data_IF_620387028255
#
_entry.id   IF_620387028255
#
_cell.length_a   1.000
_cell.length_b   1.000
_cell.length_c   1.000
_cell.angle_alpha   90.00
_cell.angle_beta   90.00
_cell.angle_gamma   90.00
#
_symmetry.space_group_name_H-M   'P 1'
#
loop_
_entity.id
_entity.type
_entity.pdbx_description
1 polymer ?
#
# COMPACT_ATOMS: atom_id res chain seq x y z
N UNK A 1 -25.11 -7.31 6.84
CA UNK A 1 -23.98 -6.64 6.01
C UNK A 1 -23.92 -6.10 4.31
N UNK A 2 -22.75 -4.79 4.14
CA UNK A 2 -22.58 -4.58 3.41
C UNK A 2 -21.48 -4.23 3.06
N UNK A 3 -20.98 -5.27 1.77
CA UNK A 3 -19.38 -5.49 1.24
C UNK A 3 -18.92 -4.63 0.05
N UNK A 4 -17.91 -3.71 0.46
CA UNK A 4 -17.49 -3.36 -1.21
C UNK A 4 -16.32 -3.52 -1.12
N UNK A 5 -15.73 -3.15 -2.55
CA UNK A 5 -14.14 -2.65 -2.38
C UNK A 5 -14.41 -0.81 -2.64
N UNK A 6 -12.77 -0.31 -2.68
CA UNK A 6 -12.49 0.91 -2.46
C UNK A 6 -13.04 2.06 -3.42
N UNK A 7 -14.10 1.21 -4.38
CA UNK A 7 -14.58 2.27 -5.56
C UNK A 7 -15.89 2.87 -4.61
N UNK A 8 -16.41 1.96 -3.75
CA UNK A 8 -17.75 2.29 -3.03
C UNK A 8 -17.89 2.63 -1.86
N UNK A 9 -16.06 3.10 -1.34
CA UNK A 9 -16.00 3.51 -0.06
C UNK A 9 -15.93 4.86 0.48
N UNK A 10 -16.66 5.60 -0.86
CA UNK A 10 -17.19 7.00 0.17
C UNK A 10 -17.62 6.97 1.50
N UNK A 11 -17.22 8.20 2.13
CA UNK A 11 -17.54 8.83 3.26
C UNK A 11 -19.41 8.53 3.47
N UNK A 12 -19.80 9.32 2.27
CA UNK A 12 -21.25 8.96 2.68
C UNK A 12 -21.82 7.55 1.77
N UNK A 13 -21.36 6.63 1.34
CA UNK A 13 -21.74 5.40 1.44
C UNK A 13 -21.68 4.90 2.52
N UNK A 14 -20.45 5.04 3.32
CA UNK A 14 -20.33 4.22 4.71
C UNK A 14 -21.47 4.79 5.86
N UNK A 15 -21.91 5.91 6.02
CA UNK A 15 -22.77 6.41 6.25
C UNK A 15 -24.21 5.85 5.82
N UNK A 16 -24.41 5.71 4.66
CA UNK A 16 -25.84 5.27 4.25
C UNK A 16 -26.00 4.14 4.47
N UNK A 17 -24.88 3.13 4.97
CA UNK A 17 -24.79 1.31 4.59
C UNK A 17 -24.67 1.55 6.20
N UNK A 18 -24.43 2.61 7.73
CA UNK A 18 -24.80 1.98 9.00
C UNK A 18 -26.12 2.60 9.24
N UNK A 19 -26.95 2.99 8.48
CA UNK A 19 -28.52 3.40 8.47
C UNK A 19 -28.90 1.91 8.96
N UNK A 20 -30.24 1.90 10.18
CA UNK A 20 -30.68 1.57 10.71
C UNK A 20 -30.13 -0.08 11.38
N UNK A 21 -30.59 -1.09 10.89
CA UNK A 21 -30.26 -2.48 11.09
C UNK A 21 -29.28 -3.15 9.69
N UNK A 22 -28.27 -1.90 9.24
CA UNK A 22 -27.35 -2.21 8.17
C UNK A 22 -26.03 -2.11 9.05
N UNK A 23 -24.85 -2.90 8.74
CA UNK A 23 -23.44 -3.12 8.65
C UNK A 23 -22.84 -2.96 7.65
N UNK A 24 -21.52 -2.36 7.23
CA UNK A 24 -20.29 -2.41 6.32
C UNK A 24 -19.26 -2.90 6.30
N UNK A 25 -18.75 -3.47 5.57
CA UNK A 25 -17.21 -3.89 5.61
C UNK A 25 -16.76 -2.92 4.36
N UNK A 26 -15.65 -2.23 3.89
CA UNK A 26 -15.24 -1.88 3.02
C UNK A 26 -13.86 -1.73 2.88
N UNK A 27 -13.28 -1.86 1.85
CA UNK A 27 -12.14 -1.55 1.54
C UNK A 27 -11.54 -0.47 1.68
N UNK A 28 -10.23 -0.16 2.63
CA UNK A 28 -9.68 1.35 2.60
C UNK A 28 -8.09 1.10 2.49
N UNK A 29 -7.99 1.81 1.31
CA UNK A 29 -6.76 1.85 0.48
C UNK A 29 -5.77 2.63 1.58
N UNK A 30 -4.84 2.04 1.70
CA UNK A 30 -4.24 2.20 2.95
C UNK A 30 -3.21 4.00 2.84
N UNK A 31 -2.79 3.81 1.35
CA UNK A 31 -2.20 5.04 0.63
C UNK A 31 -2.82 6.21 0.31
N UNK A 32 -4.20 6.34 0.72
CA UNK A 32 -5.09 7.31 0.96
C UNK A 32 -5.67 7.94 2.64
N UNK A 33 -5.04 6.77 3.35
CA UNK A 33 -5.19 7.20 4.84
C UNK A 33 -4.48 8.98 5.37
N UNK A 34 -4.77 9.48 5.97
CA UNK A 34 -4.04 10.01 6.44
C UNK A 34 -2.48 10.15 6.84
N UNK A 35 -1.74 11.15 6.96
CA UNK A 35 -0.04 10.91 7.39
C UNK A 35 -0.35 9.72 8.73
N UNK A 36 -0.92 10.22 9.59
CA UNK A 36 -1.41 9.39 11.05
C UNK A 36 -1.63 8.46 11.26
N UNK A 37 -2.73 7.90 10.40
CA UNK A 37 -3.72 6.44 10.07
C UNK A 37 -2.43 5.61 9.09
N UNK A 38 -1.89 5.98 8.44
CA UNK A 38 -0.59 5.50 7.06
C UNK A 38 0.30 5.60 8.18
N UNK A 39 0.71 6.44 9.05
CA UNK A 39 2.09 5.86 10.39
C UNK A 39 1.61 4.54 10.87
N UNK A 40 0.37 4.57 11.31
CA UNK A 40 -0.10 3.67 12.46
C UNK A 40 0.07 2.03 11.57
N UNK A 41 -0.68 2.39 9.97
CA UNK A 41 -0.86 1.25 9.25
C UNK A 41 0.97 0.24 8.90
N UNK A 42 1.92 1.48 8.70
CA UNK A 42 2.96 0.92 8.68
C UNK A 42 3.72 0.28 9.66
N UNK A 43 3.19 0.83 11.06
CA UNK A 43 4.21 0.56 12.48
C UNK A 43 3.85 -0.92 12.24
N UNK A 44 4.90 -2.04 12.32
CA UNK A 44 5.09 -3.66 12.25
C UNK A 44 4.56 -3.67 13.47
N UNK A 45 4.52 -3.24 14.32
CA UNK A 45 4.19 -4.04 15.95
C UNK A 45 3.02 -3.62 16.27
N UNK A 46 2.06 -4.37 17.27
CA UNK A 46 0.78 -4.42 18.11
C UNK A 46 0.29 -5.18 16.86
N UNK A 47 0.43 -5.99 16.44
CA UNK A 47 -0.41 -7.02 14.97
C UNK A 47 -0.59 -8.17 16.64
N UNK A 48 -1.73 -8.55 16.16
CA UNK A 48 -2.34 -9.72 16.85
C UNK A 48 -2.18 -10.78 15.52
N UNK A 49 -1.85 -12.37 15.90
CA UNK A 49 -2.34 -13.64 15.06
C UNK A 49 -3.59 -13.70 15.41
N UNK A 50 -4.57 -13.76 13.70
CA UNK A 50 -5.56 -14.72 13.91
C UNK A 50 -5.80 -15.68 14.62
N UNK A 51 -5.19 -16.84 14.74
CA UNK A 51 -5.31 -17.94 15.02
C UNK A 51 -5.75 -18.02 16.46
N UNK A 52 -5.03 -16.98 17.51
CA UNK A 52 -4.46 -17.47 18.85
C UNK A 52 -4.67 -16.07 19.66
N UNK A 53 -4.96 -15.01 18.93
CA UNK A 53 -4.72 -13.76 19.10
C UNK A 53 -4.00 -12.93 19.53
N UNK A 54 -2.48 -13.70 19.78
CA UNK A 54 -1.60 -13.77 20.58
C UNK A 54 -0.29 -12.16 19.60
N UNK A 55 -0.16 -11.15 20.60
CA UNK A 55 0.73 -9.89 20.23
C UNK A 55 1.86 -10.56 19.34
N UNK A 56 1.72 -9.61 18.35
CA UNK A 56 3.29 -10.16 17.10
C UNK A 56 3.67 -9.00 17.00
N UNK A 57 5.07 -8.74 16.58
CA UNK A 57 5.73 -7.89 16.34
C UNK A 57 6.19 -8.30 15.05
N UNK A 58 5.98 -7.63 13.83
CA UNK A 58 5.98 -8.56 12.07
C UNK A 58 7.39 -8.46 12.10
N UNK A 59 8.09 -7.87 12.40
CA UNK A 59 9.84 -7.93 12.13
C UNK A 59 10.68 -9.17 13.05
N UNK A 60 9.79 -9.68 13.68
CA UNK A 60 9.79 -10.79 14.38
C UNK A 60 9.61 -12.32 13.80
N UNK A 61 9.03 -12.16 12.52
CA UNK A 61 8.12 -13.70 12.49
C UNK A 61 9.22 -14.49 11.77
N UNK A 62 8.85 -15.90 11.82
CA UNK A 62 9.26 -17.08 10.79
C UNK A 62 8.64 -17.69 9.98
N UNK A 63 9.58 -18.65 9.43
CA UNK A 63 9.12 -19.36 8.31
C UNK A 63 7.76 -19.91 8.49
N UNK A 64 7.33 -20.20 10.32
CA UNK A 64 6.26 -21.39 10.85
C UNK A 64 4.84 -20.12 10.18
N UNK A 65 5.16 -18.79 10.18
CA UNK A 65 4.67 -18.57 10.28
C UNK A 65 4.39 -17.45 9.00
N UNK A 66 4.61 -18.13 7.58
CA UNK A 66 4.13 -17.79 6.19
C UNK A 66 2.88 -18.01 5.91
N UNK A 67 2.37 -18.78 6.53
CA UNK A 67 0.71 -19.29 5.84
C UNK A 67 -0.21 -18.20 6.86
N UNK A 68 0.52 -17.75 8.44
CA UNK A 68 -0.85 -16.81 9.48
C UNK A 68 -0.95 -15.90 8.65
N UNK A 69 -2.33 -15.04 9.36
CA UNK A 69 -2.64 -13.92 9.11
C UNK A 69 -2.66 -13.02 10.38
N UNK A 70 -2.57 -11.68 10.06
CA UNK A 70 -2.33 -10.82 11.33
C UNK A 70 -2.71 -9.67 11.13
N UNK A 71 -3.32 -8.63 12.27
CA UNK A 71 -3.96 -7.75 12.26
C UNK A 71 -3.87 -7.05 13.20
N UNK A 72 -4.29 -5.71 13.07
CA UNK A 72 -4.65 -4.80 14.34
C UNK A 72 -5.84 -4.06 14.19
N UNK A 73 -6.58 -3.35 15.31
CA UNK A 73 -8.02 -2.47 15.22
C UNK A 73 -7.28 -1.35 15.40
N UNK A 74 -8.02 -0.12 14.99
CA UNK A 74 -7.67 1.11 15.42
C UNK A 74 -8.93 2.09 15.19
N UNK A 75 -9.53 2.98 16.04
CA UNK A 75 -10.48 4.10 16.16
C UNK A 75 -10.37 4.56 14.93
N UNK A 76 -11.29 4.59 13.89
CA UNK A 76 -10.96 5.29 12.85
C UNK A 76 -12.56 6.39 12.65
N UNK A 77 -12.68 7.16 13.44
CA UNK A 77 -13.85 8.09 13.50
C UNK A 77 -13.74 9.53 12.55
N UNK A 78 -14.59 9.42 11.74
CA UNK A 78 -15.07 10.73 11.21
C UNK A 78 -16.34 12.04 12.39
N UNK A 79 -16.42 13.36 11.74
CA UNK A 79 -17.19 13.62 12.45
C UNK A 79 -18.82 13.35 12.94
N UNK A 80 -19.12 12.60 12.10
CA UNK A 80 -20.58 12.30 11.51
C UNK A 80 -20.86 10.28 11.55
N UNK A 81 -19.42 9.57 11.79
CA UNK A 81 -19.36 8.35 11.92
C UNK A 81 -18.12 7.76 12.59
N UNK A 82 -18.72 6.88 13.58
CA UNK A 82 -17.75 6.17 14.38
C UNK A 82 -17.36 4.87 13.61
N UNK A 83 -16.25 4.51 13.62
CA UNK A 83 -15.77 3.02 12.80
C UNK A 83 -14.85 2.92 13.01
N UNK A 84 -13.91 1.31 12.51
CA UNK A 84 -12.55 0.60 12.76
C UNK A 84 -12.28 0.32 11.47
N UNK A 85 -11.03 0.87 12.08
CA UNK A 85 -9.91 0.77 10.57
C UNK A 85 -9.50 -0.62 11.24
N UNK A 86 -9.60 -1.98 10.27
CA UNK A 86 -8.90 -2.99 10.69
C UNK A 86 -7.93 -3.30 9.56
N UNK A 87 -6.56 -3.52 9.77
CA UNK A 87 -5.41 -3.50 8.88
C UNK A 87 -5.20 -4.81 9.18
N UNK A 88 -4.78 -5.56 8.02
CA UNK A 88 -4.25 -6.77 7.83
C UNK A 88 -3.08 -6.89 7.43
N UNK A 89 -2.16 -8.10 7.77
CA UNK A 89 -0.55 -8.56 7.40
C UNK A 89 -0.72 -9.89 6.81
N UNK A 90 -0.19 -10.19 5.96
CA UNK A 90 -0.10 -11.45 5.35
C UNK A 90 1.37 -11.25 4.52
N UNK A 91 2.41 -12.76 5.76
CA UNK A 91 3.74 -12.51 4.83
C UNK A 91 3.55 -13.25 3.05
N UNK A 92 2.45 -14.35 2.93
CA UNK A 92 2.04 -14.48 1.70
C UNK A 92 1.53 -13.94 0.70
N UNK A 93 1.41 -12.52 0.77
CA UNK A 93 0.57 -11.75 -0.16
C UNK A 93 1.58 -10.72 -0.17
N UNK A 94 2.53 -10.53 1.00
CA UNK A 94 3.95 -9.68 0.56
C UNK A 94 4.76 -10.43 0.00
N UNK A 95 5.12 -11.55 0.16
CA UNK A 95 5.94 -12.49 -1.28
C UNK A 95 5.45 -12.41 -2.54
N UNK A 96 3.94 -12.32 -2.63
CA UNK A 96 3.64 -12.46 -4.19
C UNK A 96 4.16 -11.05 -4.69
N UNK A 97 3.63 -9.41 -3.75
CA UNK A 97 3.60 -8.28 -3.87
C UNK A 97 5.20 -8.27 -4.52
N UNK A 98 5.59 -8.60 -3.77
CA UNK A 98 7.75 -8.21 -3.84
C UNK A 98 7.91 -8.81 -5.29
N UNK A 99 7.52 -10.17 -5.57
CA UNK A 99 7.76 -10.65 -6.82
C UNK A 99 6.96 -9.98 -7.98
N UNK A 100 5.82 -9.56 -7.56
CA UNK A 100 5.26 -8.21 -8.83
C UNK A 100 5.99 -7.59 -9.27
N UNK A 101 6.68 -6.77 -8.04
CA UNK A 101 7.27 -5.75 -8.36
C UNK A 101 8.36 -5.80 -8.25
N UNK A 102 9.41 -6.97 -8.09
CA UNK A 102 10.52 -7.18 -8.99
C UNK A 102 10.68 -7.31 -10.26
N UNK A 103 9.58 -8.05 -11.20
CA UNK A 103 9.30 -8.45 -12.36
C UNK A 103 8.93 -6.77 -12.99
N UNK A 104 7.88 -5.96 -12.30
CA UNK A 104 8.35 -4.45 -12.86
C UNK A 104 9.21 -3.97 -13.13
N UNK A 105 10.24 -3.44 -12.27
CA UNK A 105 10.95 -3.00 -12.12
C UNK A 105 12.42 -3.73 -12.98
N UNK A 106 12.72 -5.02 -13.37
CA UNK A 106 13.31 -5.94 -14.52
C UNK A 106 12.71 -4.98 -15.64
N UNK A 107 11.29 -4.64 -15.83
CA UNK A 107 10.76 -4.16 -16.95
C UNK A 107 11.46 -2.80 -16.96
N UNK A 108 11.41 -1.76 -15.86
CA UNK A 108 11.99 -0.65 -15.98
C UNK A 108 13.11 -0.39 -16.77
N UNK A 109 14.12 -1.74 -16.03
CA UNK A 109 15.68 -1.61 -16.50
C UNK A 109 15.79 -1.45 -17.64
N UNK A 110 14.99 -2.49 -18.36
CA UNK A 110 14.88 -2.95 -20.09
C UNK A 110 14.29 -1.61 -20.97
N UNK A 111 13.71 -1.20 -20.30
CA UNK A 111 13.13 0.34 -20.98
C UNK A 111 14.11 1.44 -20.69
N UNK A 112 15.08 1.61 -19.51
CA UNK A 112 15.97 2.20 -19.74
C UNK A 112 17.33 1.91 -20.66
N UNK A 113 17.73 0.57 -20.52
CA UNK A 113 18.45 0.27 -21.71
C UNK A 113 18.27 -0.02 -23.27
N UNK A 114 16.52 0.25 -23.22
CA UNK A 114 16.06 0.19 -24.37
C UNK A 114 16.34 1.94 -25.19
N UNK A 115 16.07 2.76 -24.04
CA UNK A 115 15.68 4.34 -24.47
C UNK A 115 14.70 4.83 -24.20
N UNK A 116 13.67 3.95 -24.19
CA UNK A 116 12.23 3.72 -24.30
C UNK A 116 11.40 4.20 -22.95
N UNK A 117 12.28 5.20 -22.15
CA UNK A 117 11.62 5.87 -21.15
C UNK A 117 11.00 7.07 -20.68
N UNK A 118 10.51 7.77 -22.57
CA UNK A 118 10.17 8.93 -22.96
C UNK A 118 8.64 9.36 -22.51
N UNK A 119 7.73 8.46 -22.42
CA UNK A 119 6.60 7.85 -22.04
C UNK A 119 5.87 7.76 -20.59
N UNK A 120 5.39 9.02 -20.52
CA UNK A 120 4.89 9.07 -18.55
C UNK A 120 3.44 7.97 -19.07
N UNK A 121 3.66 6.98 -18.97
CA UNK A 121 1.72 6.32 -18.72
C UNK A 121 1.39 6.73 -17.35
N UNK A 122 0.03 7.08 -17.49
CA UNK A 122 -0.78 7.02 -16.32
C UNK A 122 -1.43 6.30 -15.57
N UNK A 123 -1.18 5.18 -15.62
CA UNK A 123 -1.08 3.19 -15.19
C UNK A 123 -0.31 3.32 -14.10
N UNK A 124 -1.01 3.39 -12.88
CA UNK A 124 -0.40 2.90 -11.32
C UNK A 124 0.41 1.58 -11.82
N UNK A 125 0.39 1.04 -13.05
CA UNK A 125 1.15 -0.36 -12.45
C UNK A 125 2.15 -0.39 -13.45
N UNK A 126 2.44 0.69 -14.38
CA UNK A 126 3.33 0.60 -15.57
C UNK A 126 4.24 0.51 -14.65
N UNK A 127 5.82 -0.41 -15.22
CA UNK A 127 6.92 0.17 -15.02
C UNK A 127 7.60 1.00 -14.77
N UNK A 128 7.29 1.75 -16.01
CA UNK A 128 7.90 3.32 -16.32
C UNK A 128 7.42 4.54 -14.88
N UNK A 129 6.88 3.86 -14.08
CA UNK A 129 6.40 4.72 -12.45
C UNK A 129 8.04 4.61 -11.75
N UNK A 130 8.92 3.31 -11.91
CA UNK A 130 10.06 3.43 -11.68
C UNK A 130 11.60 4.18 -11.96
N UNK A 131 10.88 4.77 -12.97
CA UNK A 131 12.01 5.54 -13.74
C UNK A 131 12.15 7.18 -13.45
N UNK A 132 12.75 7.44 -13.10
CA UNK A 132 12.89 9.27 -12.47
C UNK A 132 14.15 9.81 -13.33
N UNK A 133 13.61 11.20 -13.65
CA UNK A 133 14.72 12.04 -14.37
C UNK A 133 15.35 13.07 -13.66
N UNK A 134 16.84 13.14 -13.93
CA UNK A 134 17.69 14.28 -13.42
C UNK A 134 18.23 14.83 -14.87
N UNK A 135 18.45 16.45 -14.47
CA UNK A 135 18.39 17.25 -15.63
C UNK A 135 20.49 17.59 -14.34
N UNK A 136 21.37 17.06 -15.41
CA UNK A 136 22.62 17.33 -15.17
C UNK A 136 23.29 18.65 -15.73
N UNK A 137 23.39 19.38 -15.15
CA UNK A 137 24.86 20.88 -15.88
C UNK A 137 26.20 19.95 -15.71
N UNK A 138 26.82 20.24 -16.92
CA UNK A 138 28.24 20.35 -16.40
C UNK A 138 28.78 21.66 -16.61
N UNK A 139 29.20 22.41 -16.01
CA UNK A 139 29.76 23.76 -15.89
C UNK A 139 29.73 24.54 -17.23
N UNK A 140 28.40 25.28 -17.30
CA UNK A 140 27.57 26.41 -18.03
C UNK A 140 27.53 25.46 -19.09
N UNK A 141 27.33 24.01 -19.56
CA UNK A 141 26.41 23.74 -20.71
C UNK A 141 24.79 23.42 -20.37
N UNK A 142 24.29 23.01 -21.49
CA UNK A 142 22.92 22.77 -21.14
C UNK A 142 22.83 21.45 -20.77
N UNK A 143 22.24 21.57 -19.59
CA UNK A 143 21.37 20.34 -19.02
C UNK A 143 21.26 19.28 -19.74
N UNK A 144 21.86 17.95 -19.20
CA UNK A 144 21.38 16.87 -20.10
C UNK A 144 20.28 16.09 -18.57
N UNK A 145 19.33 15.38 -19.37
CA UNK A 145 18.10 14.96 -18.68
C UNK A 145 18.79 13.24 -19.10
N UNK A 146 18.94 12.93 -17.48
CA UNK A 146 19.72 11.78 -17.61
C UNK A 146 18.09 10.92 -16.60
N UNK A 147 17.98 9.69 -17.45
CA UNK A 147 17.14 8.92 -16.33
C UNK A 147 17.44 7.97 -15.50
N UNK A 148 16.87 7.31 -14.68
CA UNK A 148 17.38 6.22 -13.59
C UNK A 148 16.13 5.33 -13.11
N UNK A 149 16.71 4.52 -12.23
CA UNK A 149 15.91 3.66 -11.38
C UNK A 149 15.52 4.79 -9.99
N UNK A 150 14.54 4.72 -10.08
CA UNK A 150 13.61 5.80 -8.54
C UNK A 150 13.88 4.59 -7.36
N UNK A 151 15.20 4.03 -6.65
CA UNK A 151 15.14 3.30 -5.90
C UNK A 151 14.49 3.58 -4.48
N UNK A 152 14.67 4.98 -4.04
CA UNK A 152 13.78 5.80 -3.28
C UNK A 152 12.15 5.06 -3.81
N UNK A 153 11.36 5.83 -4.96
CA UNK A 153 10.27 4.65 -4.77
C UNK A 153 9.81 3.25 -4.66
N UNK A 154 10.69 2.53 -5.41
CA UNK A 154 11.30 0.96 -5.05
C UNK A 154 10.99 0.69 -3.42
N UNK A 155 11.82 1.09 -2.72
CA UNK A 155 11.52 1.10 -1.09
C UNK A 155 10.33 1.78 -0.80
N UNK A 156 9.63 2.50 -0.64
CA UNK A 156 8.49 3.24 -0.48
C UNK A 156 7.39 2.27 -1.05
N UNK A 157 7.33 1.74 -2.11
CA UNK A 157 6.45 0.97 -2.25
C UNK A 157 6.41 -0.15 -1.47
N UNK A 158 7.47 -0.85 -1.31
CA UNK A 158 8.25 -2.14 -0.30
C UNK A 158 7.19 -2.05 1.22
N UNK A 159 6.80 -0.82 1.48
CA UNK A 159 6.55 -0.26 2.83
C UNK A 159 5.11 -1.17 2.92
N UNK A 160 4.03 -1.64 1.59
CA UNK A 160 2.78 -1.72 1.83
C UNK A 160 2.62 -2.74 1.64
N UNK A 161 3.72 -4.04 1.18
CA UNK A 161 3.51 -5.15 0.88
C UNK A 161 3.18 -5.71 1.99
N UNK A 162 2.01 -6.81 1.95
CA UNK A 162 1.33 -7.45 2.41
C UNK A 162 0.19 -6.92 3.23
N UNK A 163 0.45 -5.71 3.09
CA UNK A 163 -0.76 -5.02 3.95
C UNK A 163 -2.54 -4.73 3.18
N UNK A 164 -3.20 -4.51 4.49
CA UNK A 164 -4.27 -4.61 3.54
C UNK A 164 -5.33 -4.21 4.62
N UNK A 165 -6.04 -2.91 4.34
CA UNK A 165 -6.93 -2.58 5.26
C UNK A 165 -8.95 -2.36 5.18
N UNK A 166 -9.43 -2.32 5.46
CA UNK A 166 -10.95 -2.38 5.79
C UNK A 166 -11.35 -1.42 6.92
N UNK A 167 -12.54 -0.87 6.54
CA UNK A 167 -13.31 0.06 7.91
C UNK A 167 -14.41 -0.62 7.79
N UNK A 168 -14.91 -0.37 9.11
CA UNK A 168 -16.32 -1.08 9.74
C UNK A 168 -16.84 -0.62 10.94
N UNK A 169 -18.26 -0.51 10.90
CA UNK A 169 -18.77 -0.17 11.94
C UNK A 169 -19.14 -0.45 13.05
#
# INVERSE_FOLDING_TARGET
IFCSDAGLASENNRILNHSRDRAFIVTQPIKKLSAEYRELALNRKRFRRLSDHKLVDLDHLTDDDSDQLFYKEEPYSSKKLEQRLIITYSPKYAAYQKEIRQKQVERAMAMLKAGNHTKQRKNPNDPARFITKEAVTQDGERAEIQYYLDETKIAEESLYDGLYAVCTD
#
